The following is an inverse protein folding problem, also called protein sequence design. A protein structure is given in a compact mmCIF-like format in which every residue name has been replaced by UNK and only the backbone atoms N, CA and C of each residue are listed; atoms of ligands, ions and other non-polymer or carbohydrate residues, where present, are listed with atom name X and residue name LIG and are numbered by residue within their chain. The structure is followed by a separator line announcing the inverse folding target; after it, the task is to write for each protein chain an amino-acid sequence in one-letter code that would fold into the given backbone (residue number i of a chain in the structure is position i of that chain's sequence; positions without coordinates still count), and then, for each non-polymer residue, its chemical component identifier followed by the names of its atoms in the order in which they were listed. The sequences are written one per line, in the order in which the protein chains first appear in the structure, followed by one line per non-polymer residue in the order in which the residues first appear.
data_IF_192136196913
#
_entry.id   IF_192136196913
#
_cell.length_a   1.000
_cell.length_b   1.000
_cell.length_c   1.000
_cell.angle_alpha   90.00
_cell.angle_beta   90.00
_cell.angle_gamma   90.00
#
_symmetry.space_group_name_H-M   'P 1'
#
loop_
_entity.id
_entity.type
_entity.pdbx_description
1 polymer ?
#
# COMPACT_ATOMS: atom_id res chain seq x y z
N UNK A 1 -4.05 -5.64 -21.17
CA UNK A 1 -4.14 -5.61 -20.23
C UNK A 1 -5.18 -4.28 -19.77
N UNK A 2 -6.50 -4.59 -19.04
CA UNK A 2 -7.53 -3.76 -18.64
C UNK A 2 -7.94 -4.12 -18.04
N UNK A 3 -8.81 -5.12 -17.04
CA UNK A 3 -9.92 -5.20 -16.66
C UNK A 3 -10.18 -4.72 -15.20
N UNK A 4 -8.87 -4.16 -14.25
CA UNK A 4 -8.92 -3.06 -13.06
C UNK A 4 -9.08 -1.82 -13.33
N UNK A 5 -9.60 -1.72 -14.81
CA UNK A 5 -9.96 0.10 -14.87
C UNK A 5 -11.17 0.45 -13.89
N UNK A 6 -12.01 -0.44 -13.58
CA UNK A 6 -13.27 -0.44 -13.22
C UNK A 6 -13.22 -0.95 -11.52
N UNK A 7 -12.07 -1.13 -11.10
CA UNK A 7 -12.05 -1.84 -9.61
C UNK A 7 -12.29 -0.73 -8.80
N UNK A 8 -12.85 -0.90 -7.84
CA UNK A 8 -13.05 0.32 -7.02
C UNK A 8 -12.98 0.11 -5.34
N UNK A 9 -12.90 -1.61 -5.11
CA UNK A 9 -12.38 -1.38 -3.83
C UNK A 9 -10.98 -2.56 -4.53
N UNK A 10 -10.44 -2.38 -3.13
CA UNK A 10 -9.26 -3.35 -3.02
C UNK A 10 -9.84 -4.15 -1.32
N UNK A 11 -9.34 -5.37 -1.45
CA UNK A 11 -9.78 -6.29 -0.17
C UNK A 11 -8.99 -7.57 -0.08
N UNK A 12 -7.90 -7.63 1.13
CA UNK A 12 -6.94 -8.89 0.77
C UNK A 12 -7.10 -8.74 2.21
N UNK A 13 -7.23 -10.00 3.47
CA UNK A 13 -7.42 -10.12 4.65
C UNK A 13 -6.24 -11.26 4.64
N UNK A 14 -5.76 -11.81 5.77
CA UNK A 14 -5.03 -12.96 6.44
C UNK A 14 -4.64 -13.64 5.50
N UNK A 15 -3.53 -13.27 4.64
CA UNK A 15 -2.45 -13.81 3.53
C UNK A 15 -1.00 -13.68 3.95
N UNK A 16 -0.92 -14.53 4.40
CA UNK A 16 0.31 -14.78 4.94
C UNK A 16 1.46 -14.73 4.32
N UNK A 17 1.59 -14.96 2.98
CA UNK A 17 2.84 -15.34 2.13
C UNK A 17 2.52 -14.32 0.92
N UNK A 18 1.41 -13.78 1.12
CA UNK A 18 1.78 -12.41 -0.39
C UNK A 18 2.55 -11.39 -0.12
N UNK A 19 3.29 -11.39 -1.60
CA UNK A 19 4.25 -10.57 -1.22
C UNK A 19 3.74 -9.60 -2.01
N UNK A 20 3.20 -9.20 -3.33
CA UNK A 20 2.63 -8.23 -3.98
C UNK A 20 1.39 -8.50 -4.13
N UNK A 21 0.85 -7.31 -4.77
CA UNK A 21 -0.77 -7.44 -5.30
C UNK A 21 -0.91 -7.82 -7.06
N UNK A 22 -0.22 -6.41 -6.92
CA UNK A 22 0.01 -6.49 -8.49
C UNK A 22 1.51 -6.23 -9.34
N UNK A 23 1.83 -8.29 -9.49
CA UNK A 23 2.93 -8.08 -9.64
C UNK A 23 3.62 -7.40 -11.01
N UNK A 24 4.58 -6.77 -11.36
CA UNK A 24 4.92 -6.49 -12.81
C UNK A 24 5.04 -8.02 -13.66
N UNK A 25 4.95 -8.05 -14.93
CA UNK A 25 5.12 -9.70 -15.48
C UNK A 25 6.21 -8.98 -15.63
N UNK A 26 7.54 -9.79 -16.64
CA UNK A 26 8.36 -10.42 -16.79
C UNK A 26 8.83 -9.44 -17.95
N UNK A 27 8.35 -8.97 -18.79
CA UNK A 27 8.19 -8.17 -20.13
C UNK A 27 8.51 -6.70 -19.14
N UNK A 28 7.30 -6.09 -18.43
CA UNK A 28 7.11 -5.08 -18.09
C UNK A 28 8.79 -5.19 -17.10
N UNK A 29 8.59 -5.92 -16.38
CA UNK A 29 10.15 -5.80 -15.65
C UNK A 29 11.30 -5.33 -16.21
N UNK A 30 11.58 -6.30 -17.35
CA UNK A 30 12.77 -6.01 -18.44
C UNK A 30 12.57 -4.55 -19.11
N UNK A 31 11.40 -3.75 -19.66
CA UNK A 31 11.45 -2.94 -19.60
C UNK A 31 11.44 -1.75 -18.95
N UNK A 32 11.06 -1.83 -17.37
CA UNK A 32 11.24 -1.14 -16.56
C UNK A 32 12.57 -1.11 -16.00
N UNK A 33 13.65 -1.50 -16.42
CA UNK A 33 15.11 -1.80 -15.94
C UNK A 33 16.34 -0.58 -16.93
N UNK A 34 15.53 -0.50 -18.58
CA UNK A 34 15.86 -0.08 -19.28
C UNK A 34 15.05 1.07 -19.51
N UNK A 35 14.33 1.60 -19.11
CA UNK A 35 13.15 2.97 -19.02
C UNK A 35 13.76 3.56 -18.45
N UNK A 36 13.77 5.59 -18.30
CA UNK A 36 14.27 6.07 -17.47
C UNK A 36 13.25 6.49 -16.30
N UNK A 37 12.31 5.89 -16.54
CA UNK A 37 11.12 5.84 -15.65
C UNK A 37 10.25 4.77 -15.15
N UNK A 38 9.83 4.40 -13.99
CA UNK A 38 9.22 3.47 -13.83
C UNK A 38 8.03 2.99 -14.04
N UNK A 39 7.38 1.89 -14.31
CA UNK A 39 6.55 1.71 -15.08
C UNK A 39 5.67 2.01 -13.99
N UNK A 40 4.06 2.36 -14.55
CA UNK A 40 2.55 3.01 -13.36
C UNK A 40 2.02 2.48 -13.95
N UNK A 41 1.56 1.69 -13.02
CA UNK A 41 -0.35 0.58 -12.65
C UNK A 41 -1.47 2.26 -12.19
N UNK A 42 -2.21 2.23 -13.57
CA UNK A 42 -3.25 3.44 -13.12
C UNK A 42 -4.38 3.02 -12.89
N UNK A 43 -5.12 3.33 -11.37
CA UNK A 43 -6.02 2.72 -10.79
C UNK A 43 -7.26 3.63 -11.24
N UNK A 44 -8.09 4.32 -12.21
CA UNK A 44 -8.32 5.46 -11.97
C UNK A 44 -10.05 5.45 -10.91
N UNK A 45 -10.45 4.26 -11.17
CA UNK A 45 -11.68 4.15 -10.41
C UNK A 45 -11.79 3.45 -8.94
N UNK A 46 -10.37 3.05 -8.53
CA UNK A 46 -10.38 2.74 -6.67
C UNK A 46 -10.40 3.97 -5.83
N UNK A 47 -11.60 3.82 -4.62
CA UNK A 47 -12.16 4.26 -3.98
C UNK A 47 -11.66 3.90 -2.27
N UNK A 48 -11.19 2.58 -1.99
CA UNK A 48 -11.01 1.89 -1.39
C UNK A 48 -10.39 1.36 -1.21
N UNK A 49 -9.14 1.02 0.09
CA UNK A 49 -8.11 -0.50 0.04
C UNK A 49 -8.43 -0.67 1.19
N UNK A 50 -8.40 -1.86 1.53
CA UNK A 50 -9.09 -2.86 2.98
C UNK A 50 -7.44 -3.90 3.12
N UNK A 51 -6.45 -4.04 3.69
CA UNK A 51 -5.07 -5.03 3.98
C UNK A 51 -5.30 -5.38 5.16
N UNK A 52 -5.52 -6.65 5.62
CA UNK A 52 -5.77 -7.26 7.10
C UNK A 52 -4.71 -8.16 7.30
N UNK A 53 -3.87 -8.36 8.07
CA UNK A 53 -2.66 -9.30 8.03
C UNK A 53 -2.15 -9.86 7.45
N UNK A 54 -1.46 -9.00 6.46
CA UNK A 54 -0.38 -9.27 5.63
C UNK A 54 0.98 -9.18 5.73
N UNK A 55 1.64 -9.98 6.75
CA UNK A 55 2.80 -9.64 7.59
C UNK A 55 3.70 -9.79 6.36
N UNK A 56 3.82 -10.70 5.10
CA UNK A 56 4.91 -10.82 4.07
C UNK A 56 4.70 -9.64 2.96
N UNK A 57 3.61 -8.99 3.04
CA UNK A 57 3.59 -7.99 1.82
C UNK A 57 4.23 -6.13 1.78
N UNK A 58 5.04 -6.80 1.10
CA UNK A 58 6.02 -5.49 0.89
C UNK A 58 5.59 -4.10 0.10
N UNK A 59 4.69 -4.66 -0.97
CA UNK A 59 4.48 -4.10 -2.08
C UNK A 59 2.92 -3.54 -2.36
N UNK A 60 2.39 -2.84 -3.12
CA UNK A 60 0.78 -3.45 -3.57
C UNK A 60 0.89 -3.67 -4.93
N UNK A 61 2.24 -2.89 -5.58
CA UNK A 61 2.24 -2.86 -7.14
C UNK A 61 3.95 -3.38 -7.30
N UNK A 62 4.38 -4.49 -7.98
CA UNK A 62 5.84 -3.91 -8.70
C UNK A 62 6.73 -2.99 -8.55
N UNK A 63 5.65 -2.20 -9.51
CA UNK A 63 6.19 -0.50 -9.98
C UNK A 63 5.52 0.42 -9.23
N UNK A 64 5.06 1.73 -9.86
CA UNK A 64 4.54 2.55 -9.13
C UNK A 64 2.96 2.38 -9.26
N UNK A 65 2.08 2.69 -8.54
CA UNK A 65 0.95 2.69 -8.58
C UNK A 65 0.11 4.24 -8.40
N UNK A 66 -0.89 4.59 -9.10
CA UNK A 66 -1.14 5.90 -9.25
C UNK A 66 -2.95 5.22 -8.69
N UNK A 67 -3.52 6.10 -7.81
CA UNK A 67 -5.10 5.63 -7.32
C UNK A 67 -5.19 7.62 -7.49
N UNK A 68 -6.05 8.21 -8.61
CA UNK A 68 -5.91 9.47 -8.52
C UNK A 68 -7.78 9.60 -7.07
N UNK A 69 -7.93 8.77 -7.28
CA UNK A 69 -9.74 8.78 -6.58
C UNK A 69 -9.46 8.08 -5.28
N UNK A 70 -8.61 7.57 -4.27
CA UNK A 70 -8.28 7.08 -3.28
C UNK A 70 -9.24 7.81 -2.63
N UNK A 71 -10.26 7.72 -1.31
CA UNK A 71 -11.19 8.22 -0.47
C UNK A 71 -10.27 7.46 0.96
N UNK A 72 -10.21 5.95 0.94
CA UNK A 72 -10.07 5.19 2.17
C UNK A 72 -8.84 4.36 2.08
N UNK A 73 -7.98 4.19 2.64
CA UNK A 73 -7.09 3.05 2.81
C UNK A 73 -7.07 2.27 4.31
N UNK A 74 -7.17 1.30 4.65
CA UNK A 74 -7.55 0.35 5.86
C UNK A 74 -5.92 -0.61 5.69
N UNK A 75 -5.09 -0.52 6.61
CA UNK A 75 -3.84 -0.83 6.55
C UNK A 75 -3.39 -1.29 8.35
N UNK A 76 -3.79 -2.64 7.84
CA UNK A 76 -3.59 -3.69 9.63
C UNK A 76 -2.89 -4.58 9.43
N UNK A 77 -1.90 -4.99 10.93
CA UNK A 77 -1.38 -6.10 10.68
C UNK A 77 -0.05 -5.90 9.29
N UNK A 78 0.11 -5.17 8.56
CA UNK A 78 0.92 -5.10 7.11
C UNK A 78 2.44 -4.88 7.18
N UNK A 79 2.85 -5.47 8.18
CA UNK A 79 4.59 -4.71 9.00
C UNK A 79 5.56 -4.31 7.97
N UNK A 80 5.36 -5.31 7.29
CA UNK A 80 6.34 -5.26 5.68
C UNK A 80 6.01 -3.94 4.46
N UNK A 81 5.15 -3.45 4.77
CA UNK A 81 4.54 -2.92 4.01
C UNK A 81 5.32 -1.80 3.89
N UNK A 82 5.74 -0.77 3.42
CA UNK A 82 6.66 0.46 3.27
C UNK A 82 6.49 1.64 2.33
N UNK A 83 5.48 1.29 1.17
CA UNK A 83 5.47 2.18 0.79
C UNK A 83 3.72 2.01 0.26
N UNK A 84 3.24 3.37 -0.12
CA UNK A 84 1.54 4.12 -0.37
C UNK A 84 1.81 4.13 -2.20
N UNK A 85 0.50 4.02 -2.24
CA UNK A 85 -0.16 4.27 -3.95
C UNK A 85 0.45 5.93 -3.90
N UNK A 86 0.44 6.37 -4.88
CA UNK A 86 0.48 7.68 -5.53
C UNK A 86 -1.37 8.33 -5.73
N UNK A 87 -1.84 9.25 -5.22
CA UNK A 87 -2.86 9.57 -5.22
C UNK A 87 -2.71 11.28 -5.75
N UNK A 88 -1.77 11.87 -5.94
CA UNK A 88 -1.63 13.23 -7.17
C UNK A 88 -2.76 13.51 -7.97
N UNK A 89 -3.19 14.07 -8.17
CA UNK A 89 -4.92 14.80 -8.71
C UNK A 89 -5.96 14.52 -8.45
N UNK A 90 -5.99 14.37 -7.10
CA UNK A 90 -6.95 14.82 -6.12
C UNK A 90 -6.94 15.59 -4.95
N UNK A 91 -7.91 16.64 -4.67
CA UNK A 91 -7.75 17.98 -4.06
C UNK A 91 -8.37 17.27 -2.66
N UNK A 92 -8.42 15.82 -2.48
CA UNK A 92 -9.03 15.17 -1.28
C UNK A 92 -7.58 14.57 -0.25
N UNK A 93 -8.32 14.56 0.85
CA UNK A 93 -7.25 14.35 1.65
C UNK A 93 -7.62 12.52 1.75
N UNK A 94 -6.45 11.54 1.71
CA UNK A 94 -7.08 10.10 1.84
C UNK A 94 -7.01 9.49 3.73
N UNK A 95 -8.06 9.36 3.96
CA UNK A 95 -8.10 8.89 5.57
C UNK A 95 -7.33 7.54 5.48
N UNK A 96 -6.36 7.75 6.50
CA UNK A 96 -5.38 6.34 6.61
C UNK A 96 -5.61 5.69 7.73
N UNK A 97 -6.90 4.70 8.45
CA UNK A 97 -6.58 3.70 9.39
C UNK A 97 -5.37 2.79 9.38
N UNK A 98 -4.83 2.97 10.65
CA UNK A 98 -3.37 2.45 10.66
C UNK A 98 -2.70 1.92 12.18
N UNK A 99 -1.29 1.47 11.89
CA UNK A 99 -1.11 1.52 12.91
C UNK A 99 0.33 2.60 13.18
N UNK A 100 0.43 2.99 14.33
CA UNK A 100 1.54 4.20 14.38
C UNK A 100 2.81 3.71 14.06
N UNK A 101 3.13 2.85 14.43
CA UNK A 101 4.53 2.59 14.43
C UNK A 101 4.97 2.07 12.99
N UNK A 102 3.57 1.28 12.15
CA UNK A 102 4.00 1.63 10.60
C UNK A 102 3.88 2.36 9.94
N UNK A 103 3.01 3.36 10.12
CA UNK A 103 3.30 4.48 9.76
C UNK A 103 4.35 5.32 9.80
N UNK A 104 4.83 5.62 11.03
CA UNK A 104 6.19 6.02 10.99
C UNK A 104 7.80 5.27 10.43
N UNK A 105 7.58 4.24 9.80
CA UNK A 105 8.25 3.85 9.04
C UNK A 105 7.96 3.71 7.52
N UNK A 106 6.69 4.19 7.47
CA UNK A 106 6.84 4.76 5.93
C UNK A 106 7.96 5.40 4.94
N UNK A 107 7.84 5.15 3.87
CA UNK A 107 8.76 5.02 2.69
C UNK A 107 7.91 6.20 1.87
N UNK A 108 8.53 7.52 1.59
CA UNK A 108 7.87 8.67 0.93
C UNK A 108 8.43 8.53 -0.51
N UNK A 109 7.80 8.69 -1.13
CA UNK A 109 8.57 8.76 -3.13
C UNK A 109 8.93 10.54 -2.97
N UNK A 110 8.07 11.25 -2.60
CA UNK A 110 8.27 12.52 -2.52
C UNK A 110 7.70 13.02 -0.77
N UNK A 111 8.12 14.09 -0.76
CA UNK A 111 8.01 15.04 0.97
C UNK A 111 6.31 15.38 0.81
N UNK A 112 5.65 15.67 -0.38
CA UNK A 112 4.40 15.71 -0.59
C UNK A 112 3.23 14.85 -0.27
N UNK A 113 4.02 13.60 -0.68
CA UNK A 113 2.68 12.58 -0.45
C UNK A 113 2.33 12.20 0.54
N UNK A 114 2.75 12.34 1.65
CA UNK A 114 2.58 12.22 3.19
C UNK A 114 1.53 13.58 3.68
N UNK A 115 1.64 14.60 2.63
CA UNK A 115 0.37 15.54 2.99
C UNK A 115 -0.97 14.98 2.63
N UNK A 116 -0.97 14.28 1.49
CA UNK A 116 -2.28 13.70 1.26
C UNK A 116 -3.06 13.08 1.81
N UNK A 117 -2.12 12.33 2.76
CA UNK A 117 -2.99 11.04 3.52
C UNK A 117 -3.08 11.60 5.08
N UNK A 118 -3.97 11.30 5.70
CA UNK A 118 -4.40 11.92 7.28
C UNK A 118 -4.84 10.27 8.26
N UNK A 119 -3.65 10.07 8.68
CA UNK A 119 -3.55 8.89 9.32
C UNK A 119 -4.46 9.10 10.92
N UNK A 120 -5.28 7.77 10.56
CA UNK A 120 -6.11 7.91 11.69
C UNK A 120 -5.65 6.40 12.87
N UNK A 121 -4.97 6.76 14.02
CA UNK A 121 -4.48 5.58 14.46
C UNK A 121 -5.48 5.18 15.41
N UNK A 122 -6.21 3.92 15.55
CA UNK A 122 -6.99 3.22 16.02
C UNK A 122 -6.39 2.69 17.33
N UNK A 123 -6.96 3.16 18.69
CA UNK A 123 -6.73 2.89 20.08
C UNK A 123 -6.13 1.54 20.43
N UNK A 124 -6.83 0.60 19.33
CA UNK A 124 -6.84 -0.80 19.23
C UNK A 124 -5.30 -1.39 18.64
N UNK A 125 -3.98 -0.55 18.36
CA UNK A 125 -2.98 -0.90 17.86
C UNK A 125 -2.50 -2.13 18.51
N UNK A 126 -2.43 -3.22 18.58
CA UNK A 126 -1.37 -4.07 19.02
C UNK A 126 0.10 -3.71 18.89
N UNK A 127 0.68 -3.24 19.81
CA UNK A 127 2.23 -3.17 20.28
C UNK A 127 2.47 -3.99 19.78
N UNK A 128 3.41 -4.38 18.95
CA UNK A 128 4.01 -5.75 18.65
C UNK A 128 4.47 -5.85 19.45
N UNK A 129 4.15 -7.16 20.81
CA UNK A 129 4.31 -7.67 21.43
C UNK A 129 5.49 -8.28 21.09
N UNK A 130 6.70 -7.69 21.82
CA UNK A 130 8.31 -7.77 21.14
C UNK A 130 7.79 -9.50 21.96
N UNK A 131 8.63 -10.16 20.64
CA UNK A 131 8.46 -12.16 20.55
C UNK A 131 8.96 -12.05 21.63
N UNK A 132 8.29 -12.22 23.13
CA UNK A 132 8.46 -12.55 24.13
C UNK A 132 9.41 -13.78 23.93
N UNK A 133 10.56 -13.91 24.05
CA UNK A 133 11.27 -15.00 24.94
C UNK A 133 10.57 -16.58 24.35
N UNK A 134 11.08 -16.94 23.61
CA UNK A 134 11.58 -18.34 23.43
C UNK A 134 11.50 -18.73 24.98
N UNK A 135 10.58 -19.84 25.73
CA UNK A 135 10.24 -20.98 26.58
C UNK A 135 11.35 -21.50 26.38
N UNK A 136 12.75 -21.49 27.35
CA UNK A 136 13.84 -22.29 27.63
C UNK A 136 13.31 -23.43 28.22
#
# INVERSE_FOLDING_TARGET
MSSLSQLKTLEITWCGDLREVFPLDYMAKYYAEKLPQPVTLVLPSLKRIHLHELPSLQRICGGRMSTPNLETLKIRGCWSLRRLPDVRGSDKVVECDCEKEWWDKLEWDDGSQASRYKPIHSRYYKKALLRSSVLR
#
